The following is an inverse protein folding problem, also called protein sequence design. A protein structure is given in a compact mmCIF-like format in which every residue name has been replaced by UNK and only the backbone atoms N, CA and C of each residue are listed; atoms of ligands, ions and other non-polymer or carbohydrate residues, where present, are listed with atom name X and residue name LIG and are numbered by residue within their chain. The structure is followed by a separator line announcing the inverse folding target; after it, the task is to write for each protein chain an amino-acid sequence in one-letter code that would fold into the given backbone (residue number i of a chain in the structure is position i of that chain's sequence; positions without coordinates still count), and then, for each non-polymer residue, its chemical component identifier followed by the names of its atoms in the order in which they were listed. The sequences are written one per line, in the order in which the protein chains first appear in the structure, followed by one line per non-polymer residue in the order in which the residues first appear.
data_IF_822610307618
#
_entry.id   IF_822610307618
#
_cell.length_a   1.000
_cell.length_b   1.000
_cell.length_c   1.000
_cell.angle_alpha   90.00
_cell.angle_beta   90.00
_cell.angle_gamma   90.00
#
_symmetry.space_group_name_H-M   'P 1'
#
loop_
_entity.id
_entity.type
_entity.pdbx_description
1 polymer ?
#
# COMPACT_ATOMS: atom_id res chain seq x y z
N UNK A 1 -23.67 -29.41 3.34
CA UNK A 1 -23.93 -30.34 4.19
C UNK A 1 -22.89 -30.04 6.30
N UNK A 2 -22.00 -28.95 5.27
CA UNK A 2 -21.25 -28.78 6.60
C UNK A 2 -21.07 -27.85 7.74
N UNK A 3 -22.51 -26.76 7.27
CA UNK A 3 -23.16 -26.24 8.26
C UNK A 3 -24.14 -26.82 9.29
N UNK A 4 -24.17 -27.74 8.84
CA UNK A 4 -25.25 -28.53 9.69
C UNK A 4 -24.81 -29.58 11.02
N UNK A 5 -23.84 -30.12 11.11
CA UNK A 5 -22.80 -30.43 11.90
C UNK A 5 -22.19 -29.57 12.69
N UNK A 6 -22.62 -28.67 12.82
CA UNK A 6 -21.46 -27.57 13.59
C UNK A 6 -22.56 -26.83 15.17
N UNK A 7 -23.81 -27.46 14.90
CA UNK A 7 -24.91 -26.80 15.94
C UNK A 7 -24.58 -27.51 16.90
N UNK A 8 -24.05 -28.82 16.60
CA UNK A 8 -24.13 -30.28 18.22
C UNK A 8 -22.94 -29.73 18.88
N UNK A 9 -22.04 -29.30 18.67
CA UNK A 9 -20.87 -29.32 19.30
C UNK A 9 -21.35 -28.63 20.86
N UNK A 10 -20.26 -28.78 21.86
CA UNK A 10 -20.04 -27.89 23.53
C UNK A 10 -19.80 -27.17 22.73
N UNK A 11 -20.33 -25.74 23.41
CA UNK A 11 -20.14 -24.07 23.79
C UNK A 11 -18.91 -24.24 23.82
N UNK A 12 -18.25 -24.57 24.42
CA UNK A 12 -16.27 -24.32 24.39
C UNK A 12 -15.22 -24.96 23.24
N UNK A 13 -16.11 -26.37 22.36
CA UNK A 13 -15.65 -26.65 21.33
C UNK A 13 -15.88 -25.09 20.18
N UNK A 14 -17.35 -25.15 20.17
CA UNK A 14 -17.30 -23.86 18.74
C UNK A 14 -16.82 -22.35 19.26
N UNK A 15 -16.19 -22.16 20.76
CA UNK A 15 -15.60 -21.23 20.55
C UNK A 15 -14.18 -21.15 20.09
N UNK A 16 -13.08 -22.69 20.27
CA UNK A 16 -12.21 -22.90 19.97
C UNK A 16 -12.21 -22.87 18.86
N UNK A 17 -13.19 -23.42 17.64
CA UNK A 17 -13.18 -23.00 16.05
C UNK A 17 -13.58 -22.10 15.95
N UNK A 18 -14.05 -21.22 16.41
CA UNK A 18 -14.93 -19.48 15.53
C UNK A 18 -13.46 -18.81 16.09
N UNK A 19 -12.71 -19.04 17.37
CA UNK A 19 -11.46 -18.45 17.55
C UNK A 19 -10.47 -18.68 16.29
N UNK A 20 -9.83 -20.43 15.98
CA UNK A 20 -9.05 -21.05 15.55
C UNK A 20 -9.48 -20.24 13.88
N UNK A 21 -10.69 -20.69 13.21
CA UNK A 21 -11.74 -19.93 12.09
C UNK A 21 -11.04 -18.09 11.56
N UNK A 22 -11.55 -17.15 13.26
CA UNK A 22 -11.08 -16.25 13.17
C UNK A 22 -9.51 -15.97 12.79
N UNK A 23 -8.89 -15.69 13.74
CA UNK A 23 -7.38 -16.48 13.05
C UNK A 23 -6.83 -16.84 12.13
N UNK A 24 -7.26 -17.93 11.03
CA UNK A 24 -7.21 -18.04 10.50
C UNK A 24 -7.41 -17.01 9.16
N UNK A 25 -8.56 -16.42 9.31
CA UNK A 25 -9.43 -15.25 8.47
C UNK A 25 -8.44 -14.25 8.69
N UNK A 26 -7.77 -13.91 9.52
CA UNK A 26 -6.89 -12.63 9.98
C UNK A 26 -5.59 -12.51 9.53
N UNK A 27 -4.81 -14.31 8.86
CA UNK A 27 -3.46 -14.64 8.87
C UNK A 27 -3.41 -14.51 7.47
N UNK A 28 -5.05 -13.85 6.68
CA UNK A 28 -4.73 -14.56 5.27
C UNK A 28 -5.23 -12.35 4.69
N UNK A 29 -5.01 -11.63 4.88
CA UNK A 29 -6.09 -10.22 4.64
C UNK A 29 -4.55 -9.70 4.61
N UNK A 30 -4.18 -8.21 3.75
CA UNK A 30 -2.77 -7.70 3.30
C UNK A 30 -3.65 -6.13 3.12
N UNK A 31 -3.03 -4.75 3.71
CA UNK A 31 -3.64 -3.81 3.13
C UNK A 31 -2.23 -3.29 2.54
N UNK A 32 -3.04 -2.71 1.17
CA UNK A 32 -2.00 -1.78 0.18
C UNK A 32 -2.41 -0.32 0.21
N UNK A 33 -1.41 0.47 0.84
CA UNK A 33 -1.98 1.82 1.20
C UNK A 33 -0.90 2.51 -0.01
N UNK A 34 -1.46 3.45 -1.06
CA UNK A 34 -0.82 4.29 -1.84
C UNK A 34 -1.03 5.79 -1.19
N UNK A 35 0.11 6.07 -1.26
CA UNK A 35 0.14 7.99 0.12
C UNK A 35 0.39 8.56 -1.88
N UNK A 36 -0.26 9.70 -1.69
CA UNK A 36 -0.94 11.01 -2.66
C UNK A 36 -1.88 12.23 -1.46
N UNK A 37 -1.62 13.03 -2.33
CA UNK A 37 -2.67 14.42 -1.89
C UNK A 37 -3.88 14.40 -2.63
N UNK A 38 -4.95 14.08 -2.17
CA UNK A 38 -6.07 14.03 -3.02
C UNK A 38 -6.44 15.71 -3.56
N UNK A 39 -6.32 16.12 -4.88
CA UNK A 39 -6.97 17.46 -5.38
C UNK A 39 -6.58 16.93 -6.58
N UNK A 40 -7.50 17.52 -7.60
CA UNK A 40 -7.37 17.40 -9.19
C UNK A 40 -5.97 17.61 -9.49
N UNK A 41 -5.72 19.04 -9.18
CA UNK A 41 -4.11 19.58 -9.68
C UNK A 41 -3.03 18.58 -8.66
N UNK A 42 -2.86 17.56 -8.49
CA UNK A 42 -1.95 17.09 -8.10
C UNK A 42 -1.92 15.84 -8.39
N UNK A 43 -2.81 15.24 -9.38
CA UNK A 43 -3.08 13.67 -10.00
C UNK A 43 -1.59 13.32 -10.49
N UNK A 44 -1.25 14.47 -11.16
CA UNK A 44 0.17 14.05 -11.92
C UNK A 44 1.40 14.11 -11.19
N UNK A 45 1.65 15.01 -10.13
CA UNK A 45 2.42 15.68 -9.36
C UNK A 45 3.44 13.56 -8.60
N UNK A 46 4.69 13.63 -8.59
CA UNK A 46 5.46 12.66 -8.20
C UNK A 46 5.12 12.02 -7.16
N UNK A 47 4.55 13.08 -6.02
CA UNK A 47 4.01 12.66 -4.73
C UNK A 47 2.93 12.05 -4.38
N UNK A 48 2.24 11.92 -5.82
CA UNK A 48 0.92 11.35 -6.11
C UNK A 48 1.63 9.79 -6.25
N UNK A 49 2.52 9.28 -6.71
CA UNK A 49 2.88 7.59 -7.46
C UNK A 49 2.05 6.30 -6.74
N UNK A 50 2.02 6.52 -5.29
CA UNK A 50 1.71 6.00 -4.53
C UNK A 50 -0.04 5.57 -5.15
N UNK A 51 -0.35 6.50 -5.46
CA UNK A 51 -2.01 6.68 -5.67
C UNK A 51 -2.24 5.94 -7.20
N UNK A 52 -1.28 6.19 -8.31
CA UNK A 52 -1.19 5.27 -9.63
C UNK A 52 -1.32 3.91 -9.63
N UNK A 53 -0.31 3.80 -8.57
CA UNK A 53 0.25 2.41 -8.29
C UNK A 53 -1.33 1.66 -7.78
N UNK A 54 -1.72 2.33 -6.51
CA UNK A 54 -3.07 1.37 -6.37
C UNK A 54 -4.18 1.59 -7.18
N UNK A 55 -4.10 2.41 -8.49
CA UNK A 55 -5.08 2.43 -9.57
C UNK A 55 -4.71 1.02 -10.70
N UNK A 56 -3.39 1.29 -10.49
CA UNK A 56 -2.91 0.18 -11.95
C UNK A 56 -3.15 -1.45 -11.24
N UNK A 57 -3.17 -2.04 -9.72
CA UNK A 57 -3.20 -2.52 -9.11
C UNK A 57 -5.16 -2.92 -8.93
N UNK A 58 -5.87 -1.79 -8.94
CA UNK A 58 -7.21 -2.32 -8.80
C UNK A 58 -7.88 -2.43 -10.07
N UNK A 59 -6.77 -2.04 -11.58
CA UNK A 59 -7.51 -2.54 -12.75
C UNK A 59 -6.77 -3.57 -13.14
N UNK A 60 -5.82 -3.94 -12.38
CA UNK A 60 -4.96 -5.50 -13.16
C UNK A 60 -5.75 -6.35 -12.70
N UNK A 61 -6.24 -6.29 -11.37
CA UNK A 61 -6.55 -7.68 -10.34
C UNK A 61 -8.31 -7.79 -10.19
N UNK A 62 -8.87 -6.63 -11.14
CA UNK A 62 -10.29 -6.56 -10.81
C UNK A 62 -10.77 -6.17 -10.09
N UNK A 63 -10.43 -5.39 -8.61
CA UNK A 63 -10.98 -5.40 -7.22
C UNK A 63 -12.19 -4.57 -7.84
N UNK A 64 -12.58 -3.93 -6.53
CA UNK A 64 -14.21 -3.45 -6.18
C UNK A 64 -14.18 -1.98 -6.76
N UNK A 65 -15.34 -1.73 -7.33
CA UNK A 65 -15.14 0.28 -7.49
C UNK A 65 -14.67 0.52 -6.09
N UNK A 66 -13.92 1.82 -6.07
CA UNK A 66 -13.19 2.50 -4.85
C UNK A 66 -14.44 3.36 -4.58
N UNK A 67 -14.78 2.90 -3.24
CA UNK A 67 -15.77 3.54 -2.99
C UNK A 67 -15.26 4.11 -1.49
N UNK A 68 -15.57 5.79 -1.26
CA UNK A 68 -15.34 6.81 -0.08
C UNK A 68 -15.39 5.92 1.23
N UNK A 69 -14.41 5.62 2.26
CA UNK A 69 -14.36 5.13 3.33
C UNK A 69 -13.45 5.27 4.53
N UNK A 70 -12.92 5.43 5.18
CA UNK A 70 -12.01 5.58 6.31
C UNK A 70 -11.46 6.72 6.08
N UNK A 71 -12.17 7.92 5.68
CA UNK A 71 -11.44 9.46 4.81
C UNK A 71 -10.06 9.07 3.94
N UNK A 72 -10.99 7.88 2.69
CA UNK A 72 -10.32 7.29 1.86
C UNK A 72 -11.11 6.49 0.55
N UNK A 73 -10.50 6.51 -0.33
CA UNK A 73 -10.60 5.38 -1.56
C UNK A 73 -10.83 4.38 -1.19
N UNK A 74 -11.35 3.20 -0.56
CA UNK A 74 -11.19 2.16 -0.64
C UNK A 74 -11.43 1.00 -1.36
N UNK A 75 -11.21 -0.10 -2.15
CA UNK A 75 -11.00 -0.91 -2.74
C UNK A 75 -10.84 -2.15 -2.05
N UNK A 76 -11.60 -3.53 -3.17
CA UNK A 76 -11.40 -4.59 -1.86
C UNK A 76 -11.84 -5.68 -2.88
N UNK A 77 -10.96 -7.08 -2.67
CA UNK A 77 -11.01 -8.27 -3.84
C UNK A 77 -10.04 -9.23 -3.01
N UNK A 78 -9.91 -10.24 -3.64
CA UNK A 78 -9.27 -11.21 -3.77
C UNK A 78 -7.79 -11.14 -4.77
N UNK A 79 -6.51 -11.51 -4.13
CA UNK A 79 -5.35 -11.75 -5.07
C UNK A 79 -4.55 -12.98 -4.81
N UNK A 80 -4.98 -14.00 -6.04
CA UNK A 80 -4.73 -15.83 -5.51
C UNK A 80 -5.58 -15.78 -4.12
N UNK A 81 -4.86 -16.29 -3.18
CA UNK A 81 -5.87 -16.65 -2.10
C UNK A 81 -6.00 -15.78 -0.58
N UNK A 82 -5.25 -14.09 -0.93
CA UNK A 82 -5.32 -13.36 -0.16
C UNK A 82 -6.20 -12.57 -0.07
N UNK A 83 -7.00 -12.08 0.70
CA UNK A 83 -8.21 -10.57 0.71
C UNK A 83 -7.41 -10.14 1.14
N UNK A 84 -7.60 -8.61 -0.16
CA UNK A 84 -6.68 -7.66 -0.10
C UNK A 84 -7.32 -6.51 0.14
N UNK A 85 -7.30 -5.08 0.51
CA UNK A 85 -7.75 -3.86 0.76
C UNK A 85 -6.95 -3.71 0.09
N UNK A 86 -7.34 -2.36 -0.49
CA UNK A 86 -6.57 -1.11 -1.01
C UNK A 86 -6.81 -0.04 -0.94
N UNK A 87 -6.09 0.82 -0.20
CA UNK A 87 -6.64 2.26 0.09
C UNK A 87 -5.90 3.67 -0.67
N UNK A 88 -6.48 4.54 -1.01
CA UNK A 88 -5.98 6.01 -1.39
C UNK A 88 -6.04 6.85 -0.21
N UNK A 89 -5.68 6.82 0.61
CA UNK A 89 -5.66 8.41 1.77
C UNK A 89 -6.57 9.39 1.26
N UNK A 90 -7.89 10.16 1.09
CA UNK A 90 -8.35 11.03 0.96
C UNK A 90 -8.08 12.23 2.12
N UNK A 91 -7.07 12.54 3.21
CA UNK A 91 -6.41 13.56 4.54
C UNK A 91 -5.36 13.98 3.28
N UNK A 92 -4.94 15.15 3.61
CA UNK A 92 -3.52 15.57 2.58
C UNK A 92 -2.50 14.78 3.15
N UNK A 93 -1.00 14.78 2.76
CA UNK A 93 0.11 13.62 2.67
C UNK A 93 0.68 13.50 4.40
N UNK A 94 0.60 14.91 4.76
CA UNK A 94 0.61 14.73 6.47
C UNK A 94 -0.78 14.08 7.17
N UNK A 95 -1.48 13.66 6.98
CA UNK A 95 -2.81 13.18 7.74
C UNK A 95 -2.54 12.04 7.22
N UNK A 96 -1.92 11.01 6.44
CA UNK A 96 -2.40 9.76 6.31
C UNK A 96 -2.61 8.67 7.17
N UNK A 97 -1.49 9.07 8.19
CA UNK A 97 -1.94 7.75 9.35
C UNK A 97 -3.05 7.72 10.03
N UNK A 98 -3.84 8.92 9.89
CA UNK A 98 -5.54 8.86 10.43
C UNK A 98 -6.22 7.96 9.55
N UNK A 99 -6.17 8.14 8.17
CA UNK A 99 -7.17 7.29 7.58
C UNK A 99 -6.50 5.65 7.53
N UNK A 100 -5.64 5.57 7.66
CA UNK A 100 -5.33 4.05 7.58
C UNK A 100 -4.97 3.39 9.27
N UNK A 101 -5.51 4.45 10.37
CA UNK A 101 -5.51 4.04 11.72
C UNK A 101 -6.73 3.59 11.88
N UNK A 102 -7.60 4.48 11.38
CA UNK A 102 -9.11 3.99 11.53
C UNK A 102 -9.52 2.88 10.64
N UNK A 103 -9.09 2.47 9.44
CA UNK A 103 -9.30 0.99 8.74
C UNK A 103 -8.71 0.12 9.18
N UNK A 104 -7.68 0.43 9.88
CA UNK A 104 -7.05 -1.12 10.40
C UNK A 104 -7.61 -1.51 12.02
N UNK A 105 -8.23 -0.62 12.84
CA UNK A 105 -9.06 -0.74 14.07
C UNK A 105 -10.02 -1.49 13.36
N UNK A 106 -10.67 -1.22 12.47
CA UNK A 106 -12.43 -1.39 11.92
C UNK A 106 -11.88 -3.22 11.66
N UNK A 107 -11.34 -3.26 10.86
CA UNK A 107 -10.81 -4.65 9.82
C UNK A 107 -9.97 -5.83 11.10
N UNK A 108 -9.01 -4.47 11.71
CA UNK A 108 -8.39 -5.70 12.74
C UNK A 108 -7.00 -6.51 12.11
N UNK A 109 -6.49 -5.35 10.95
CA UNK A 109 -5.33 -5.64 10.44
C UNK A 109 -4.20 -5.54 11.36
N UNK A 110 -3.28 -5.82 11.25
CA UNK A 110 -2.10 -5.92 12.22
C UNK A 110 -0.99 -4.89 10.80
N UNK A 111 0.04 -4.54 11.72
CA UNK A 111 1.03 -3.45 10.95
C UNK A 111 1.63 -3.90 10.14
N UNK A 112 2.24 -5.35 9.87
CA UNK A 112 3.17 -6.32 9.67
C UNK A 112 2.33 -6.99 8.21
N UNK A 113 1.09 -6.27 7.92
CA UNK A 113 0.20 -6.87 6.91
C UNK A 113 0.02 -5.64 6.02
N UNK A 114 0.43 -4.99 6.23
CA UNK A 114 0.53 -3.36 5.44
C UNK A 114 1.70 -3.24 4.78
N UNK A 115 1.69 -2.76 3.34
CA UNK A 115 2.15 -2.38 2.16
C UNK A 115 2.06 -1.23 1.59
N UNK A 116 2.74 0.11 1.81
CA UNK A 116 2.57 1.05 1.68
C UNK A 116 3.45 1.45 0.08
N UNK A 117 2.98 2.41 -0.86
CA UNK A 117 3.87 2.38 -2.13
C UNK A 117 3.69 4.01 -1.91
N UNK A 118 5.10 4.67 -2.37
CA UNK A 118 5.34 6.40 -1.80
C UNK A 118 6.43 6.17 -2.81
N UNK A 119 6.47 7.87 -3.14
CA UNK A 119 7.65 8.20 -3.43
C UNK A 119 9.11 8.39 -2.53
N UNK A 120 10.44 8.11 -3.07
CA UNK A 120 11.53 8.27 -2.66
C UNK A 120 12.27 9.54 -3.49
N UNK A 121 13.26 10.42 -2.70
CA UNK A 121 13.73 11.74 -3.48
C UNK A 121 15.45 10.87 -3.58
N UNK A 122 15.51 9.84 -2.48
CA UNK A 122 16.70 9.25 -2.21
C UNK A 122 17.09 8.25 -3.50
N UNK A 123 16.18 7.89 -3.55
CA UNK A 123 16.30 6.83 -4.65
C UNK A 123 15.97 7.29 -6.72
N UNK A 124 17.18 6.49 -7.14
CA UNK A 124 17.42 7.31 -8.53
C UNK A 124 16.25 7.06 -9.22
N UNK A 125 15.66 8.06 -10.26
CA UNK A 125 14.11 7.85 -10.86
C UNK A 125 14.48 6.63 -11.73
N UNK A 126 13.13 6.09 -11.21
CA UNK A 126 12.58 4.65 -12.18
C UNK A 126 13.08 3.03 -11.13
N UNK A 127 14.03 3.60 -10.42
CA UNK A 127 14.48 2.31 -9.13
C UNK A 127 13.37 2.09 -7.86
N UNK A 128 13.06 0.89 -8.04
CA UNK A 128 12.33 0.41 -6.76
C UNK A 128 13.20 -0.50 -5.77
N UNK A 129 12.76 0.16 -4.24
CA UNK A 129 13.24 -0.89 -3.24
C UNK A 129 12.09 -1.08 -2.35
N UNK A 130 12.38 -2.42 -2.12
CA UNK A 130 11.16 -2.44 -0.99
C UNK A 130 11.78 -2.76 0.57
N UNK A 131 10.94 -2.82 1.28
CA UNK A 131 11.54 -3.15 2.89
C UNK A 131 10.86 -2.68 3.95
N UNK A 132 10.89 -3.46 5.16
CA UNK A 132 10.43 -3.65 6.50
C UNK A 132 11.18 -2.64 7.25
N UNK A 133 10.02 -1.82 7.79
CA UNK A 133 10.30 -0.15 8.91
C UNK A 133 11.03 0.51 8.16
N UNK A 134 11.92 1.19 9.28
CA UNK A 134 12.98 1.89 8.83
C UNK A 134 12.21 3.05 9.20
N UNK A 135 13.55 4.65 9.04
CA UNK A 135 13.18 6.02 8.64
C UNK A 135 12.07 6.64 8.01
N UNK A 136 11.66 7.34 8.02
CA UNK A 136 10.72 8.06 7.06
C UNK A 136 11.29 9.09 6.17
N UNK A 137 12.91 9.27 6.67
CA UNK A 137 13.33 10.03 5.45
C UNK A 137 13.19 11.53 4.88
N UNK A 138 12.68 12.36 6.21
CA UNK A 138 11.68 13.45 6.07
C UNK A 138 10.23 13.24 4.66
N UNK A 139 9.81 12.29 4.36
CA UNK A 139 8.52 11.69 3.71
C UNK A 139 7.33 12.25 4.71
N UNK A 140 6.61 13.13 4.78
CA UNK A 140 5.33 13.82 5.62
C UNK A 140 4.35 12.39 5.60
N UNK A 141 4.30 12.04 4.88
CA UNK A 141 2.82 10.55 4.49
C UNK A 141 3.57 9.38 5.55
N UNK A 142 4.59 9.15 5.11
CA UNK A 142 5.18 7.88 6.23
C UNK A 142 5.38 8.75 7.52
N UNK A 143 5.85 9.93 7.81
CA UNK A 143 5.82 10.61 9.42
C UNK A 143 4.67 10.35 9.69
N UNK A 144 3.62 10.63 9.24
CA UNK A 144 2.44 10.68 9.85
C UNK A 144 1.62 9.12 9.77
N UNK A 145 2.20 7.86 8.96
CA UNK A 145 2.28 6.66 9.45
C UNK A 145 2.90 6.08 10.58
N UNK A 146 3.96 6.61 10.63
CA UNK A 146 4.64 6.22 11.76
C UNK A 146 4.21 6.65 12.86
N UNK A 147 3.60 7.82 12.69
CA UNK A 147 3.51 8.14 14.04
C UNK A 147 1.88 7.51 14.86
N UNK A 148 0.71 6.76 13.63
CA UNK A 148 -0.47 6.24 13.92
C UNK A 148 -0.13 5.18 14.39
N UNK A 149 0.52 4.73 13.45
CA UNK A 149 0.46 2.55 13.43
C UNK A 149 1.84 2.01 13.61
N UNK A 150 2.68 2.74 14.28
CA UNK A 150 4.24 2.15 14.13
C UNK A 150 4.79 2.40 13.01
N UNK A 151 5.83 1.71 13.28
CA UNK A 151 7.24 1.67 12.01
C UNK A 151 7.23 -0.03 11.45
N UNK A 152 6.08 -0.96 11.90
CA UNK A 152 6.18 -2.25 11.83
C UNK A 152 5.24 -2.47 10.52
N UNK A 153 5.75 -1.85 9.58
CA UNK A 153 5.30 -2.20 8.29
C UNK A 153 6.41 -2.44 6.90
N UNK A 154 5.39 -2.67 5.65
CA UNK A 154 6.48 -2.78 4.46
C UNK A 154 6.29 -1.23 3.29
N UNK A 155 7.54 -1.42 3.01
CA UNK A 155 7.58 0.14 2.18
C UNK A 155 7.89 -0.37 0.58
N UNK A 156 7.43 0.04 -0.30
CA UNK A 156 7.84 0.25 -1.41
C UNK A 156 7.96 1.39 -1.84
N UNK A 157 9.17 1.77 -1.88
CA UNK A 157 9.99 3.19 -2.39
C UNK A 157 10.07 3.27 -3.58
N UNK A 158 9.51 4.38 -4.30
CA UNK A 158 9.60 4.55 -5.76
C UNK A 158 10.60 5.44 -6.09
N UNK A 159 11.64 5.27 -6.54
CA UNK A 159 12.74 6.54 -6.72
C UNK A 159 11.60 7.64 -7.69
N UNK A 160 12.21 8.75 -7.56
CA UNK A 160 11.75 9.94 -8.01
C UNK A 160 12.88 10.86 -8.47
N UNK A 161 14.15 10.42 -8.22
CA UNK A 161 15.47 11.23 -8.79
C UNK A 161 15.48 12.25 -7.04
N UNK A 162 16.75 12.97 -7.05
CA UNK A 162 17.00 13.61 -6.46
C UNK A 162 17.19 14.67 -6.67
N UNK A 163 16.98 16.45 -5.77
CA UNK A 163 16.71 17.45 -5.96
C UNK A 163 18.01 17.08 -5.67
N UNK A 164 18.44 18.90 -6.88
CA UNK A 164 19.75 19.66 -6.75
C UNK A 164 20.09 20.36 -4.82
N UNK A 165 19.23 20.37 -4.46
CA UNK A 165 19.59 20.88 -2.76
C UNK A 165 17.70 20.41 -2.11
N UNK A 166 18.60 20.22 -0.85
CA UNK A 166 17.25 19.93 0.00
C UNK A 166 16.04 20.68 0.02
N UNK A 167 15.95 22.47 -0.49
CA UNK A 167 15.34 22.86 -0.44
C UNK A 167 14.67 23.00 -1.19
N UNK A 168 14.60 22.21 -2.69
CA UNK A 168 14.30 21.98 -3.60
C UNK A 168 13.50 21.01 -3.00
N UNK A 169 13.07 20.04 -2.16
CA UNK A 169 12.70 18.57 -2.41
C UNK A 169 10.79 18.79 -2.40
N UNK A 170 10.68 19.68 -1.60
CA UNK A 170 8.99 19.95 -1.72
C UNK A 170 8.51 20.46 -3.74
N UNK A 171 9.37 21.33 -4.10
CA UNK A 171 9.10 21.72 -4.99
C UNK A 171 9.29 20.50 -6.29
N UNK A 172 10.12 19.70 -6.25
CA UNK A 172 10.59 18.28 -7.02
C UNK A 172 9.28 17.16 -6.69
N UNK A 173 8.64 17.23 -5.26
CA UNK A 173 7.56 16.18 -4.85
C UNK A 173 6.40 16.70 -5.62
N UNK A 174 5.88 17.94 -5.85
CA UNK A 174 4.61 18.36 -6.06
C UNK A 174 4.85 18.84 -7.58
N UNK A 175 6.13 18.39 -8.42
CA UNK A 175 6.33 19.22 -9.39
C UNK A 175 5.95 17.54 -10.35
N UNK A 176 5.00 17.47 -11.74
CA UNK A 176 4.65 16.54 -12.38
C UNK A 176 6.00 16.62 -13.48
N UNK A 177 5.44 14.48 -12.91
CA UNK A 177 6.72 14.16 -14.58
C UNK A 177 6.29 14.17 -15.94
N UNK A 178 7.18 14.87 -16.27
CA UNK A 178 7.82 14.98 -18.08
C UNK A 178 7.11 13.84 -18.67
N UNK A 179 7.17 14.40 -20.26
CA UNK A 179 6.72 12.94 -21.13
C UNK A 179 7.43 11.93 -21.18
N UNK A 180 9.10 12.25 -21.10
CA UNK A 180 9.46 10.87 -20.98
C UNK A 180 9.55 10.31 -20.02
N UNK A 181 9.31 10.90 -18.63
CA UNK A 181 9.33 10.24 -17.30
C UNK A 181 8.21 9.45 -17.36
N UNK A 182 7.17 10.01 -17.91
CA UNK A 182 5.81 9.31 -17.64
C UNK A 182 5.43 7.75 -18.55
N UNK A 183 6.58 7.67 -19.82
CA UNK A 183 6.36 6.88 -20.36
C UNK A 183 7.43 5.75 -19.14
N UNK A 184 8.47 6.01 -19.57
CA UNK A 184 9.19 5.65 -17.96
C UNK A 184 7.90 5.02 -16.94
N UNK A 185 7.65 5.61 -16.14
CA UNK A 185 6.74 5.41 -14.73
C UNK A 185 5.69 4.26 -15.43
N UNK A 186 4.80 4.34 -16.69
CA UNK A 186 4.47 3.30 -17.23
C UNK A 186 4.82 1.89 -17.30
N UNK A 187 6.18 1.99 -17.81
CA UNK A 187 6.92 0.64 -17.48
C UNK A 187 7.48 0.52 -16.36
N UNK A 188 7.85 0.88 -15.32
CA UNK A 188 7.86 0.82 -13.91
C UNK A 188 6.51 0.07 -12.86
N UNK A 189 5.41 0.76 -13.62
CA UNK A 189 4.42 0.72 -12.64
C UNK A 189 3.86 -1.11 -13.21
N UNK A 190 4.20 -1.46 -14.39
CA UNK A 190 4.12 -2.61 -14.96
C UNK A 190 4.28 -3.29 -14.23
N UNK A 191 6.27 -3.69 -14.20
CA UNK A 191 6.89 -4.08 -13.75
C UNK A 191 6.52 -4.20 -11.84
N UNK A 192 5.99 -3.33 -11.37
CA UNK A 192 5.66 -3.79 -10.11
C UNK A 192 4.42 -4.33 -10.38
N UNK A 193 3.59 -4.11 -10.68
CA UNK A 193 2.11 -5.11 -11.06
C UNK A 193 2.68 -6.32 -11.72
N UNK A 194 3.12 -6.50 -12.40
CA UNK A 194 4.17 -8.22 -12.72
C UNK A 194 4.31 -9.01 -12.13
N UNK A 195 5.19 -8.06 -10.31
CA UNK A 195 5.80 -8.53 -9.33
C UNK A 195 5.16 -8.93 -8.19
N UNK A 196 3.74 -8.29 -7.88
CA UNK A 196 3.30 -7.78 -7.18
C UNK A 196 3.11 -9.48 -6.09
N UNK A 197 2.55 -10.29 -6.87
CA UNK A 197 2.57 -11.35 -5.89
C UNK A 197 4.03 -11.82 -4.68
N UNK A 198 5.25 -11.26 -5.59
CA UNK A 198 5.81 -11.36 -4.75
C UNK A 198 6.06 -10.78 -3.02
N UNK A 199 5.29 -10.12 -3.46
CA UNK A 199 5.21 -8.95 -2.67
C UNK A 199 4.08 -9.32 -1.25
N UNK A 200 3.02 -10.39 -1.75
CA UNK A 200 2.22 -11.23 -1.26
C UNK A 200 2.83 -12.30 -0.19
N UNK A 201 3.74 -12.54 -0.82
CA UNK A 201 4.50 -13.25 0.33
C UNK A 201 5.60 -13.16 1.01
N UNK A 202 5.69 -11.28 1.45
CA UNK A 202 6.43 -10.72 1.95
C UNK A 202 8.19 -10.85 1.56
N UNK A 203 8.13 -11.56 0.66
CA UNK A 203 9.75 -11.28 0.06
C UNK A 203 10.04 -10.19 -0.81
N UNK A 204 10.42 -9.12 0.31
CA UNK A 204 10.56 -7.61 -0.11
C UNK A 204 12.19 -7.69 -0.88
N UNK A 205 13.12 -8.14 -0.95
CA UNK A 205 14.59 -8.28 -1.56
C UNK A 205 14.19 -8.99 -2.73
N UNK A 206 13.48 -9.82 -3.05
CA UNK A 206 13.29 -10.52 -4.55
C UNK A 206 12.42 -10.00 -4.95
N UNK A 207 11.42 -8.80 -4.45
CA UNK A 207 10.70 -7.99 -4.99
C UNK A 207 11.57 -7.26 -5.80
N UNK A 208 12.36 -6.54 -4.82
CA UNK A 208 13.33 -5.59 -5.12
C UNK A 208 14.33 -6.13 -6.42
N UNK A 209 14.51 -6.73 -6.15
CA UNK A 209 15.72 -7.56 -7.42
C UNK A 209 14.87 -7.48 -8.91
N UNK A 210 13.51 -8.33 -8.99
CA UNK A 210 12.95 -8.69 -9.90
C UNK A 210 12.61 -7.70 -10.92
N UNK A 211 11.50 -6.26 -9.59
CA UNK A 211 11.32 -5.43 -10.50
C UNK A 211 12.80 -3.98 -11.19
N UNK A 212 13.63 -4.46 -11.03
CA UNK A 212 14.71 -3.62 -11.57
C UNK A 212 15.23 -4.13 -12.26
N UNK A 213 15.25 -5.76 -12.94
CA UNK A 213 15.89 -6.57 -13.76
C UNK A 213 15.11 -6.31 -15.15
N UNK A 214 13.87 -5.89 -14.83
CA UNK A 214 13.11 -5.64 -16.19
C UNK A 214 12.80 -3.74 -16.55
#
# INVERSE_FOLDING_TARGET
MIKKKIKNLPQKKNKIIERASSSFNQKNMLLFVGLGNPSPNNENNRHNIGFKIIDAINKKFSLSKQKPKFKGLLTTGTIRDKKVYAIKPLTFMNNSGVCIRELIEYFKIDAEDIIVFHDDVDINFGKIKAKFGGSSAGHNGIESLDKFIGKDYSRVRIGIGKPNTKSKTIDLVLKNFDVEEQQKLETITNNIINSLTILLDKKLELFSSTVNSK
#
